data_IF_022928138732
#
_entry.id   IF_022928138732
#
_cell.length_a   1.000
_cell.length_b   1.000
_cell.length_c   1.000
_cell.angle_alpha   90.00
_cell.angle_beta   90.00
_cell.angle_gamma   90.00
#
_symmetry.space_group_name_H-M   'P 1'
#
loop_
_entity.id
_entity.type
_entity.pdbx_description
1 polymer ?
#
# COMPACT_ATOMS: atom_id res chain seq x y z
N UNK A 1 33.97 6.85 2.74
CA UNK A 1 32.22 6.81 2.91
C UNK A 1 31.88 6.11 3.74
N UNK A 2 31.06 6.17 4.98
CA UNK A 2 30.57 5.17 5.31
C UNK A 2 29.50 4.63 4.97
N UNK A 3 29.41 3.49 5.01
CA UNK A 3 27.78 2.53 4.72
C UNK A 3 27.22 3.28 4.92
N UNK A 4 26.08 4.29 4.60
CA UNK A 4 24.74 4.32 4.89
C UNK A 4 23.72 3.78 5.39
N UNK A 5 23.20 2.80 6.25
CA UNK A 5 22.19 1.72 6.54
C UNK A 5 20.96 2.63 5.89
N UNK A 6 20.98 2.01 4.77
CA UNK A 6 19.73 2.51 3.74
C UNK A 6 18.76 1.60 4.21
N UNK A 7 17.74 1.98 4.51
CA UNK A 7 16.64 1.13 5.24
C UNK A 7 16.16 0.51 3.78
N UNK A 8 16.42 -0.64 4.26
CA UNK A 8 15.52 -1.45 2.50
C UNK A 8 13.70 -0.73 2.42
N UNK A 9 13.75 -0.78 1.24
CA UNK A 9 12.63 -0.51 0.65
C UNK A 9 11.02 -1.43 1.46
N UNK A 10 9.98 -0.60 1.74
CA UNK A 10 9.06 -0.98 2.82
C UNK A 10 7.73 -0.61 1.74
N UNK A 11 6.91 -2.39 1.53
CA UNK A 11 5.99 -2.32 0.76
C UNK A 11 4.94 -1.91 1.92
N UNK A 12 3.93 -1.08 2.11
CA UNK A 12 2.56 -1.07 2.87
C UNK A 12 1.55 -2.03 2.20
N UNK A 13 1.16 -3.22 2.69
CA UNK A 13 0.13 -3.61 2.13
C UNK A 13 -1.22 -3.44 3.16
N UNK A 14 -2.16 -2.90 2.88
CA UNK A 14 -3.31 -2.89 3.35
C UNK A 14 -4.28 -3.78 2.83
N UNK A 15 -4.42 -4.85 3.45
CA UNK A 15 -5.34 -5.83 3.54
C UNK A 15 -5.68 -7.04 4.15
N UNK A 16 -7.09 -7.02 4.62
CA UNK A 16 -7.55 -8.00 5.36
C UNK A 16 -7.55 -9.36 5.33
N UNK A 17 -7.78 -9.92 3.81
CA UNK A 17 -7.99 -11.60 3.61
C UNK A 17 -6.44 -12.16 3.56
N UNK A 18 -6.21 -13.40 4.39
CA UNK A 18 -4.91 -13.80 4.22
C UNK A 18 -4.43 -14.14 3.32
N UNK A 19 -5.23 -14.79 2.41
CA UNK A 19 -5.02 -15.32 1.38
C UNK A 19 -4.65 -14.69 0.29
N UNK A 20 -4.65 -13.30 0.18
CA UNK A 20 -4.90 -12.44 -0.62
C UNK A 20 -3.12 -11.83 -0.35
N UNK A 21 -3.18 -11.83 1.28
CA UNK A 21 -1.73 -11.03 1.44
C UNK A 21 -0.73 -11.90 1.38
N UNK A 22 -1.00 -13.37 1.64
CA UNK A 22 -0.35 -14.34 0.76
C UNK A 22 0.06 -14.39 -0.46
N UNK A 23 -0.46 -13.86 -1.50
CA UNK A 23 -0.28 -13.83 -2.73
C UNK A 23 0.86 -12.61 -2.92
N UNK A 24 0.76 -11.30 -2.08
CA UNK A 24 1.45 -10.26 -2.33
C UNK A 24 3.00 -10.69 -1.80
N UNK A 25 3.05 -11.67 -0.48
CA UNK A 25 4.24 -12.67 0.17
C UNK A 25 5.05 -12.97 -1.02
N UNK A 26 3.89 -13.89 -1.55
CA UNK A 26 4.71 -15.01 -2.95
C UNK A 26 5.61 -13.92 -3.84
N UNK A 27 4.83 -12.70 -4.06
CA UNK A 27 5.51 -11.84 -5.40
C UNK A 27 6.29 -11.04 -4.66
N UNK A 28 6.77 -10.85 -3.51
CA UNK A 28 7.82 -9.83 -3.54
C UNK A 28 8.97 -10.91 -2.64
N UNK A 29 9.14 -12.25 -2.54
CA UNK A 29 9.82 -13.18 -1.53
C UNK A 29 11.05 -12.54 -2.26
N UNK A 30 11.40 -12.72 -3.88
CA UNK A 30 12.61 -13.10 -4.23
C UNK A 30 13.41 -11.39 -4.56
N UNK A 31 12.32 -10.03 -4.14
CA UNK A 31 12.79 -9.00 -4.51
C UNK A 31 13.65 -8.09 -2.88
N UNK A 32 13.80 -7.06 -3.04
CA UNK A 32 14.51 -6.41 -2.13
C UNK A 32 14.01 -5.72 -0.88
N UNK A 33 12.15 -5.93 -1.10
CA UNK A 33 11.01 -4.99 -0.16
C UNK A 33 10.63 -5.87 1.22
N UNK A 34 11.41 -5.43 1.85
CA UNK A 34 10.23 -5.75 3.24
C UNK A 34 8.91 -5.28 3.23
N UNK A 35 7.90 -6.29 3.64
CA UNK A 35 6.32 -6.24 3.30
C UNK A 35 6.12 -5.37 4.75
N UNK A 36 5.21 -4.87 4.43
CA UNK A 36 4.85 -4.56 5.84
C UNK A 36 3.60 -4.57 5.85
N UNK A 37 2.28 -5.75 6.35
CA UNK A 37 1.27 -6.15 6.26
C UNK A 37 0.13 -4.94 7.39
N UNK A 38 -0.55 -4.27 7.09
CA UNK A 38 -1.39 -4.18 7.84
C UNK A 38 -3.10 -4.59 7.30
N UNK A 39 -3.59 -5.52 8.56
CA UNK A 39 -4.99 -6.38 7.93
C UNK A 39 -5.77 -5.34 8.40
N UNK A 40 -6.24 -4.15 9.22
CA UNK A 40 -7.29 -3.43 9.55
C UNK A 40 -6.71 -2.40 9.02
N UNK A 41 -8.17 -1.27 9.35
CA UNK A 41 -7.97 0.09 8.51
C UNK A 41 -7.37 0.95 10.01
N UNK A 42 -7.26 0.68 10.66
CA UNK A 42 -6.74 1.14 12.04
C UNK A 42 -4.93 0.94 12.49
N UNK A 43 -4.87 -0.57 11.51
CA UNK A 43 -3.15 -0.60 11.78
C UNK A 43 -2.56 0.02 10.58
N UNK A 44 -3.28 0.30 9.55
CA UNK A 44 -2.48 0.83 8.48
C UNK A 44 -2.54 2.17 8.99
N UNK A 45 -3.55 3.03 9.64
CA UNK A 45 -3.44 4.38 9.98
C UNK A 45 -2.46 4.73 11.32
N UNK A 46 -2.36 3.69 12.02
CA UNK A 46 -1.23 3.67 13.27
C UNK A 46 0.27 3.76 12.32
N UNK A 47 0.58 2.76 11.29
CA UNK A 47 2.11 2.81 10.58
C UNK A 47 1.98 3.82 9.97
N UNK A 48 1.20 4.76 9.42
CA UNK A 48 1.34 5.63 8.59
C UNK A 48 1.68 6.66 9.36
N UNK A 49 0.92 6.64 10.63
CA UNK A 49 1.38 8.09 11.87
C UNK A 49 2.82 7.72 12.14
N UNK A 50 2.93 6.55 12.51
CA UNK A 50 4.27 6.12 13.30
C UNK A 50 5.55 5.95 12.74
N UNK A 51 5.03 5.24 11.80
CA UNK A 51 5.91 4.04 10.58
C UNK A 51 5.72 4.80 9.05
N UNK A 52 5.52 5.53 8.43
CA UNK A 52 5.47 6.27 7.31
C UNK A 52 6.81 6.22 6.52
N UNK A 53 7.76 6.56 7.25
CA UNK A 53 9.21 6.36 6.85
C UNK A 53 9.93 5.53 5.87
N UNK A 54 10.14 5.32 5.16
CA UNK A 54 10.97 4.26 4.07
C UNK A 54 9.95 3.80 3.23
N UNK A 55 8.27 3.95 3.27
CA UNK A 55 7.68 3.20 2.82
C UNK A 55 8.06 3.82 0.84
N UNK A 56 7.86 3.03 0.19
CA UNK A 56 8.67 2.80 -1.17
C UNK A 56 7.48 2.80 -2.20
N UNK A 57 5.81 1.94 -1.52
CA UNK A 57 4.87 1.79 -2.87
C UNK A 57 3.74 1.20 -0.92
N UNK A 58 2.31 1.62 -1.51
CA UNK A 58 1.20 1.12 -0.93
C UNK A 58 0.52 0.29 -2.02
N UNK A 59 -0.02 -0.65 -1.13
CA UNK A 59 -0.44 -1.60 -2.02
C UNK A 59 -1.97 -1.16 -1.24
N UNK A 60 -3.84 -1.08 -1.64
CA UNK A 60 -4.55 -0.31 -0.88
C UNK A 60 -5.79 -1.09 -1.21
N UNK A 61 -6.48 -2.30 -0.22
CA UNK A 61 -8.01 -2.52 -0.40
C UNK A 61 -9.10 -1.06 0.52
N UNK A 62 -10.27 -1.25 -0.19
CA UNK A 62 -11.34 -0.50 0.38
C UNK A 62 -12.00 -1.17 1.65
N UNK A 63 -12.07 -2.51 1.70
CA UNK A 63 -12.83 -2.85 2.53
C UNK A 63 -12.08 -3.35 3.37
N UNK A 64 -11.74 -3.54 4.52
CA UNK A 64 -10.96 -3.76 5.79
C UNK A 64 -11.74 -4.32 7.07
N UNK A 65 -12.73 -4.09 6.77
CA UNK A 65 -13.60 -4.95 7.89
C UNK A 65 -13.73 -6.46 8.30
N UNK A 66 -12.99 -7.19 7.91
CA UNK A 66 -13.08 -8.73 8.25
C UNK A 66 -12.79 -9.05 9.33
N UNK A 67 -11.77 -8.26 9.78
CA UNK A 67 -10.89 -8.95 10.82
C UNK A 67 -10.61 -7.55 11.63
N UNK A 68 -11.98 -6.60 12.30
CA UNK A 68 -11.67 -5.64 13.52
C UNK A 68 -10.66 -6.21 14.41
N UNK A 69 -10.15 -5.33 15.08
CA UNK A 69 -9.17 -5.73 16.36
C UNK A 69 -10.09 -4.69 17.19
N UNK A 70 -10.93 -3.64 16.87
CA UNK A 70 -11.36 -3.03 17.81
C UNK A 70 -12.51 -2.44 17.19
N UNK A 71 -13.88 -1.77 18.01
CA UNK A 71 -14.82 -1.46 17.51
C UNK A 71 -14.22 -0.21 16.95
N UNK A 72 -13.64 0.46 17.08
CA UNK A 72 -13.24 1.67 16.08
C UNK A 72 -12.65 0.91 14.74
N UNK A 73 -12.31 -0.01 14.85
CA UNK A 73 -11.37 -0.95 13.42
C UNK A 73 -12.63 -0.99 12.68
N UNK A 74 -13.87 -1.01 12.89
CA UNK A 74 -15.09 -1.52 12.21
C UNK A 74 -15.07 -0.14 10.87
N UNK A 75 -15.27 0.89 11.59
CA UNK A 75 -15.36 2.17 10.87
C UNK A 75 -14.54 2.83 10.38
N UNK A 76 -13.03 1.90 10.23
CA UNK A 76 -12.09 2.86 9.25
C UNK A 76 -12.15 1.58 8.18
N UNK A 77 -12.33 2.30 6.75
CA UNK A 77 -12.39 2.07 5.63
C UNK A 77 -10.72 2.27 4.94
N UNK A 78 -10.75 1.90 3.51
CA UNK A 78 -9.92 2.41 2.72
C UNK A 78 -10.03 3.75 2.11
N UNK A 79 -11.03 4.32 2.48
CA UNK A 79 -10.98 5.63 2.18
C UNK A 79 -10.59 6.62 3.34
N UNK A 80 -10.34 6.28 4.52
CA UNK A 80 -9.66 6.68 5.85
C UNK A 80 -8.27 6.73 5.80
N UNK A 81 -7.97 5.65 5.07
CA UNK A 81 -6.60 4.90 5.08
C UNK A 81 -6.10 6.36 3.78
N UNK A 82 -6.34 6.42 2.57
CA UNK A 82 -6.15 7.52 1.63
C UNK A 82 -6.32 8.80 2.11
N UNK A 83 -6.74 9.41 3.36
CA UNK A 83 -7.06 10.71 3.71
C UNK A 83 -5.41 9.92 4.23
N UNK A 84 -4.96 9.37 5.22
CA UNK A 84 -4.06 9.27 6.00
C UNK A 84 -2.46 9.13 4.93
N UNK A 85 -2.82 8.60 3.99
CA UNK A 85 -1.80 8.96 3.40
C UNK A 85 -1.56 9.98 2.37
N UNK A 86 -2.58 10.94 2.07
CA UNK A 86 -2.36 12.25 1.68
C UNK A 86 -1.89 13.10 2.54
N UNK A 87 -2.22 12.79 3.74
CA UNK A 87 -1.51 13.69 5.13
C UNK A 87 -0.22 13.39 5.86
N UNK A 88 0.69 12.36 4.97
CA UNK A 88 1.32 11.35 5.59
C UNK A 88 2.23 11.42 4.75
N UNK A 89 1.87 10.70 3.31
CA UNK A 89 3.18 10.36 2.56
C UNK A 89 3.69 10.87 1.59
N UNK A 90 5.25 11.29 1.03
CA UNK A 90 5.56 11.59 -0.10
C UNK A 90 4.62 11.53 -1.05
N UNK A 91 4.54 12.51 -2.06
CA UNK A 91 3.73 12.07 -3.47
C UNK A 91 4.60 11.35 -4.67
N UNK A 92 5.88 10.84 -4.40
CA UNK A 92 6.24 10.28 -5.33
C UNK A 92 6.52 8.97 -4.97
N UNK A 93 5.75 8.28 -3.82
CA UNK A 93 5.06 7.06 -3.39
C UNK A 93 4.42 6.60 -4.38
N UNK A 94 4.19 5.49 -5.10
CA UNK A 94 3.19 4.92 -6.04
C UNK A 94 2.38 4.21 -5.27
N UNK A 95 1.08 4.24 -5.62
CA UNK A 95 0.05 3.78 -4.70
C UNK A 95 -0.98 2.58 -5.92
N UNK A 96 -0.92 1.04 -5.49
CA UNK A 96 -1.61 0.48 -6.06
C UNK A 96 -2.90 0.09 -5.31
N UNK A 97 -4.51 0.55 -6.08
CA UNK A 97 -5.11 0.14 -5.39
C UNK A 97 -5.81 -1.01 -6.16
N UNK A 98 -5.85 -2.22 -5.36
CA UNK A 98 -6.59 -3.65 -6.08
C UNK A 98 -7.80 -3.59 -5.22
N UNK A 99 -8.60 -2.76 -4.90
CA UNK A 99 -10.21 -3.15 -4.08
C UNK A 99 -10.81 -3.83 -5.18
N UNK A 100 -11.73 -4.41 -4.84
CA UNK A 100 -12.69 -5.11 -5.51
C UNK A 100 -14.23 -4.28 -5.56
N UNK A 101 -14.09 -3.06 -4.62
CA UNK A 101 -15.36 -2.44 -4.81
C UNK A 101 -15.67 -1.38 -5.51
N UNK A 102 -16.71 -1.35 -6.58
CA UNK A 102 -16.73 -0.69 -7.84
C UNK A 102 -17.26 0.53 -7.22
N UNK A 103 -17.58 0.54 -6.32
CA UNK A 103 -17.94 2.29 -5.68
C UNK A 103 -16.89 3.35 -5.48
N UNK A 104 -16.29 2.50 -4.26
CA UNK A 104 -15.82 3.56 -3.62
C UNK A 104 -13.81 3.34 -4.38
N UNK A 105 -13.70 2.37 -5.24
CA UNK A 105 -11.99 1.92 -5.49
C UNK A 105 -11.88 3.21 -6.66
N UNK A 106 -12.90 3.43 -7.35
CA UNK A 106 -12.65 4.79 -8.44
C UNK A 106 -12.35 5.78 -7.52
N UNK A 107 -13.24 6.16 -6.62
CA UNK A 107 -13.14 7.73 -5.75
C UNK A 107 -11.90 7.49 -4.82
N UNK A 108 -11.50 6.41 -4.51
CA UNK A 108 -9.98 6.31 -3.62
C UNK A 108 -8.92 6.89 -5.03
N UNK A 109 -8.81 6.27 -6.32
CA UNK A 109 -7.59 6.68 -7.15
C UNK A 109 -8.21 8.43 -7.40
N UNK A 110 -9.06 8.61 -7.93
CA UNK A 110 -9.33 9.69 -7.80
C UNK A 110 -9.04 10.60 -7.15
N UNK A 111 -8.82 10.86 -5.65
CA UNK A 111 -8.84 11.16 -4.52
C UNK A 111 -7.16 11.35 -4.59
N UNK A 112 -6.90 10.06 -4.92
CA UNK A 112 -5.09 9.87 -4.96
C UNK A 112 -4.31 10.55 -5.61
N UNK A 113 -4.71 10.37 -7.27
CA UNK A 113 -4.38 11.24 -8.37
C UNK A 113 -4.64 12.59 -8.52
N UNK A 114 -5.69 13.51 -7.69
CA UNK A 114 -6.06 14.31 -7.42
C UNK A 114 -4.72 15.58 -6.45
N UNK A 115 -4.36 14.41 -5.84
CA UNK A 115 -3.51 14.91 -4.41
C UNK A 115 -2.18 14.48 -5.36
N UNK A 116 -1.87 14.17 -5.93
CA UNK A 116 -0.10 14.37 -7.25
C UNK A 116 0.29 12.73 -6.92
N UNK A 117 -0.95 11.67 -6.50
CA UNK A 117 0.40 10.32 -6.61
C UNK A 117 0.00 9.42 -7.81
N UNK A 118 1.25 9.22 -8.44
CA UNK A 118 1.31 8.04 -9.16
C UNK A 118 0.60 6.57 -8.62
N UNK A 119 -0.77 6.69 -8.94
CA UNK A 119 -1.96 5.74 -8.85
C UNK A 119 -2.29 4.73 -9.90
N UNK A 120 -2.29 3.03 -9.87
CA UNK A 120 -3.12 2.34 -10.49
C UNK A 120 -4.02 1.35 -9.80
N UNK A 121 -4.56 1.23 -10.79
CA UNK A 121 -5.97 -0.03 -10.55
C UNK A 121 -5.94 -1.13 -10.65
N UNK A 122 -5.75 -1.71 -10.34
CA UNK A 122 -6.22 -3.60 -10.62
C UNK A 122 -6.56 -3.77 -9.16
N UNK A 123 -7.87 -4.81 -10.09
CA UNK A 123 -8.63 -5.30 -9.20
C UNK A 123 -8.04 -6.71 -9.04
N UNK A 124 -8.15 -7.08 -7.61
CA UNK A 124 -7.58 -7.68 -7.04
C UNK A 124 -8.29 -9.42 -7.91
N UNK A 125 -9.00 -9.88 -8.88
CA UNK A 125 -9.31 -10.78 -9.23
C UNK A 125 -8.23 -10.69 -10.76
N UNK A 126 -8.04 -9.92 -11.40
CA UNK A 126 -7.15 -9.98 -12.18
C UNK A 126 -5.49 -9.64 -12.17
N UNK A 127 -5.15 -9.19 -10.44
CA UNK A 127 -3.81 -9.14 -10.18
C UNK A 127 -2.64 -10.37 -10.11
N UNK A 128 -2.04 -10.50 -11.08
CA UNK A 128 -1.16 -11.08 -11.19
C UNK A 128 0.06 -11.32 -10.95
N UNK A 129 1.20 -12.25 -10.83
CA UNK A 129 2.77 -11.71 -10.53
C UNK A 129 2.98 -10.89 -11.23
N UNK A 130 2.52 -10.85 -13.19
CA UNK A 130 3.08 -9.95 -13.94
C UNK A 130 2.94 -8.72 -13.98
N UNK A 131 1.66 -8.45 -13.95
CA UNK A 131 0.49 -7.26 -13.63
C UNK A 131 1.50 -6.57 -12.08
N UNK A 132 1.44 -7.13 -11.42
CA UNK A 132 1.76 -7.22 -9.68
C UNK A 132 3.57 -5.96 -10.39
N UNK A 133 4.35 -7.10 -10.88
CA UNK A 133 5.89 -6.88 -11.06
C UNK A 133 5.82 -5.91 -11.95
N UNK A 134 5.20 -5.26 -12.74
CA UNK A 134 5.21 -4.02 -13.63
C UNK A 134 4.96 -2.73 -12.91
N UNK A 135 3.79 -3.05 -11.83
CA UNK A 135 3.96 -2.01 -11.21
C UNK A 135 5.37 -1.79 -9.89
N UNK A 136 5.50 -2.72 -9.82
CA UNK A 136 6.96 -2.50 -8.79
C UNK A 136 8.16 -2.10 -8.88
N UNK A 137 7.95 -2.22 -10.52
CA UNK A 137 8.98 -1.72 -11.67
C UNK A 137 8.95 -0.15 -11.10
N UNK A 138 7.61 0.69 -11.02
CA UNK A 138 7.01 2.21 -10.54
C UNK A 138 7.61 2.72 -9.58
N UNK A 139 7.83 2.08 -8.39
CA UNK A 139 8.27 1.75 -7.28
C UNK A 139 10.11 1.63 -7.06
N UNK A 140 10.35 0.37 -7.89
CA UNK A 140 12.10 1.15 -7.86
C UNK A 140 12.47 2.01 -8.74
N UNK A 141 12.08 2.93 -9.64
CA UNK A 141 12.06 3.81 -10.47
C UNK A 141 12.17 5.18 -9.41
N UNK A 142 11.08 4.97 -8.56
CA UNK A 142 10.70 5.83 -7.57
C UNK A 142 11.57 6.03 -6.57
N UNK A 143 12.14 4.66 -6.22
CA UNK A 143 12.79 4.69 -4.47
C UNK A 143 14.34 5.03 -4.74
N UNK A 144 14.91 5.58 -3.98
CA UNK A 144 16.16 6.41 -4.24
C UNK A 144 17.30 5.34 -3.62
N UNK A 145 17.87 4.50 -4.72
CA UNK A 145 18.58 3.41 -4.89
C UNK A 145 20.13 4.33 -4.47
N UNK A 146 20.40 5.40 -4.46
CA UNK A 146 21.54 5.74 -4.21
C UNK A 146 21.70 6.78 -2.57
N UNK A 147 21.79 6.32 -1.98
CA UNK A 147 21.83 7.18 -0.30
C UNK A 147 21.06 7.72 -0.20
#
# INVERSE_FOLDING_TARGET
>A
MPCKNKLRPRLLVVEDDESRIDLFRQWTKDGPYVLVEATSGGQALGMLKFGGEGIAGVCLDHDLNSRPRTQADEWVSGSDVVNAIVARLPRWVPILVHSMNVTHAPVMVKRLQGAGYSTTRIRMAVLDQQRFQSWLNEVTDGWDWKD
#
